data_IF_509793109325
#
_entry.id   IF_509793109325
#
_cell.length_a   1.000
_cell.length_b   1.000
_cell.length_c   1.000
_cell.angle_alpha   90.00
_cell.angle_beta   90.00
_cell.angle_gamma   90.00
#
_symmetry.space_group_name_H-M   'P 1'
#
loop_
_entity.id
_entity.type
_entity.pdbx_description
1 polymer ?
#
# COMPACT_ATOMS: atom_id res chain seq x y z
N UNK A 1 -5.72 -7.14 -6.36
CA UNK A 1 -6.81 -7.57 -7.07
C UNK A 1 -6.99 -6.24 -7.67
N UNK A 2 -7.33 -5.43 -7.48
CA UNK A 2 -7.62 -3.76 -8.00
C UNK A 2 -7.17 -3.73 -8.94
N UNK A 3 -5.51 -4.09 -9.15
CA UNK A 3 -4.45 -3.53 -10.43
C UNK A 3 -4.44 -4.62 -11.23
N UNK A 4 -5.05 -5.95 -10.75
CA UNK A 4 -4.97 -7.04 -11.74
C UNK A 4 -6.38 -6.83 -12.84
N UNK A 5 -7.13 -6.21 -11.87
CA UNK A 5 -9.15 -6.26 -12.71
C UNK A 5 -8.89 -4.90 -13.60
N UNK A 6 -7.91 -3.88 -13.25
CA UNK A 6 -8.46 -2.66 -14.44
C UNK A 6 -7.50 -2.82 -15.53
N UNK A 7 -8.45 -2.48 -16.85
CA UNK A 7 -7.78 -2.74 -17.87
C UNK A 7 -6.75 -1.79 -17.95
N UNK A 8 -6.88 -0.63 -17.88
CA UNK A 8 -6.02 0.81 -17.84
C UNK A 8 -4.58 0.35 -16.97
N UNK A 9 -4.56 -0.74 -16.17
CA UNK A 9 -3.32 -0.84 -15.46
C UNK A 9 -2.65 -2.09 -15.53
N UNK A 10 -0.99 -1.76 -16.42
CA UNK A 10 -0.22 -2.93 -16.57
C UNK A 10 0.75 -3.59 -15.64
N UNK A 11 0.26 -4.51 -15.00
CA UNK A 11 1.04 -4.89 -13.50
C UNK A 11 1.99 -5.89 -14.38
N UNK A 12 3.29 -5.11 -13.94
CA UNK A 12 4.41 -5.43 -14.17
C UNK A 12 5.35 -6.56 -13.74
N UNK A 13 4.75 -6.00 -12.32
CA UNK A 13 5.58 -7.44 -10.84
C UNK A 13 5.24 -6.56 -9.70
N UNK A 14 5.12 -7.64 -8.55
CA UNK A 14 4.65 -7.32 -7.31
C UNK A 14 6.05 -8.06 -6.85
N UNK A 15 6.12 -7.01 -5.71
CA UNK A 15 7.73 -7.43 -4.46
C UNK A 15 7.10 -6.86 -3.30
N UNK A 16 7.28 -8.22 -2.52
CA UNK A 16 6.89 -8.51 -0.93
C UNK A 16 7.81 -8.15 -0.20
N UNK A 17 7.31 -7.24 0.97
CA UNK A 17 8.25 -6.97 2.39
C UNK A 17 7.52 -7.58 3.31
N UNK A 18 8.19 -7.94 4.32
CA UNK A 18 7.97 -7.81 6.07
C UNK A 18 7.21 -6.72 6.48
N UNK A 19 6.35 -6.84 6.65
CA UNK A 19 4.94 -5.50 8.02
C UNK A 19 4.02 -6.36 8.74
N UNK A 20 3.24 -6.32 8.42
CA UNK A 20 1.68 -6.58 8.27
C UNK A 20 1.61 -8.06 9.06
N UNK A 21 2.82 -9.17 8.37
CA UNK A 21 3.64 -10.49 9.16
C UNK A 21 4.67 -10.53 8.48
N UNK A 22 5.23 -11.80 8.94
CA UNK A 22 6.75 -12.14 8.42
C UNK A 22 6.61 -12.36 6.76
N UNK A 23 8.06 -12.24 6.11
CA UNK A 23 7.88 -11.73 4.81
C UNK A 23 7.60 -12.99 4.16
N UNK A 24 8.15 -14.63 4.42
CA UNK A 24 7.06 -15.71 4.02
C UNK A 24 5.96 -15.82 4.18
N UNK A 25 5.41 -15.41 5.13
CA UNK A 25 3.60 -15.13 5.09
C UNK A 25 3.10 -14.03 3.85
N UNK A 26 3.71 -12.97 4.11
CA UNK A 26 3.81 -11.90 2.71
C UNK A 26 3.56 -12.45 1.63
N UNK A 27 5.01 -13.28 1.58
CA UNK A 27 4.57 -13.87 -0.21
C UNK A 27 4.38 -14.96 -0.36
N UNK A 28 3.84 -15.84 0.27
CA UNK A 28 2.94 -17.07 0.02
C UNK A 28 1.70 -15.88 -0.23
N UNK A 29 0.98 -15.08 0.57
CA UNK A 29 -0.11 -14.54 0.42
C UNK A 29 -0.17 -13.97 -0.66
N UNK A 30 0.68 -13.45 -1.23
CA UNK A 30 0.66 -12.84 -2.70
C UNK A 30 0.58 -13.52 -3.56
N UNK A 31 1.50 -14.70 -3.78
CA UNK A 31 1.21 -15.27 -4.30
C UNK A 31 -0.42 -15.91 -4.64
N UNK A 32 -0.93 -16.46 -3.44
CA UNK A 32 -2.12 -17.19 -3.18
C UNK A 32 -3.34 -16.16 -4.26
N UNK A 33 -3.07 -14.38 -3.69
CA UNK A 33 -3.72 -13.71 -3.87
C UNK A 33 -3.39 -13.39 -5.72
N UNK A 34 -2.94 -13.47 -6.11
CA UNK A 34 -2.47 -13.61 -7.91
C UNK A 34 -2.99 -14.70 -8.47
N UNK A 35 -2.50 -16.24 -7.68
CA UNK A 35 -3.24 -17.36 -8.29
C UNK A 35 -4.99 -17.12 -8.28
N UNK A 36 -5.48 -16.85 -7.27
CA UNK A 36 -6.68 -16.12 -6.94
C UNK A 36 -7.63 -15.07 -8.11
N UNK A 37 -6.60 -14.60 -8.82
CA UNK A 37 -7.60 -13.48 -9.60
C UNK A 37 -6.68 -14.07 -10.85
N UNK A 38 -6.47 -14.93 -11.07
CA UNK A 38 -5.60 -15.44 -12.48
C UNK A 38 -4.33 -14.37 -13.03
N UNK A 39 -3.56 -14.21 -12.60
CA UNK A 39 -2.33 -13.22 -12.29
C UNK A 39 -1.36 -14.14 -12.22
N UNK A 40 -0.96 -15.37 -12.49
CA UNK A 40 -0.36 -16.38 -12.18
C UNK A 40 1.14 -15.70 -13.30
N UNK A 41 1.25 -15.24 -14.27
CA UNK A 41 2.01 -14.42 -14.85
C UNK A 41 3.05 -13.47 -14.33
N UNK A 42 2.26 -12.55 -12.98
CA UNK A 42 2.85 -11.83 -12.67
C UNK A 42 4.23 -12.12 -11.64
N UNK A 43 5.33 -11.83 -12.20
CA UNK A 43 6.42 -12.04 -11.23
C UNK A 43 6.35 -11.45 -9.72
N UNK A 44 6.90 -12.44 -9.05
CA UNK A 44 6.58 -12.06 -7.59
C UNK A 44 8.36 -11.92 -6.51
N UNK A 45 8.87 -11.02 -6.99
CA UNK A 45 10.08 -10.90 -6.19
C UNK A 45 10.11 -10.76 -4.33
N UNK A 46 10.64 -12.07 -4.01
CA UNK A 46 10.64 -11.62 -1.99
C UNK A 46 11.77 -10.68 -1.79
N UNK A 47 11.45 -9.49 -1.13
CA UNK A 47 11.95 -8.22 -0.58
C UNK A 47 12.65 -8.49 0.80
N UNK A 48 12.60 -7.42 1.61
CA UNK A 48 13.40 -7.34 2.56
C UNK A 48 12.39 -8.41 3.87
N UNK A 49 13.31 -8.64 4.96
CA UNK A 49 12.37 -9.32 5.84
C UNK A 49 12.58 -8.72 6.89
N UNK A 50 12.66 -7.60 7.19
CA UNK A 50 12.57 -6.29 8.14
C UNK A 50 13.08 -5.10 7.87
N UNK A 51 12.57 -4.36 9.05
CA UNK A 51 13.50 -2.58 8.11
C UNK A 51 14.75 -2.44 8.22
N UNK A 52 15.37 -1.56 7.49
CA UNK A 52 16.69 -1.01 7.68
C UNK A 52 17.60 -0.94 8.68
N UNK A 53 16.91 -0.41 9.76
CA UNK A 53 17.90 -0.59 10.61
C UNK A 53 17.39 -0.88 12.42
N UNK A 54 15.76 -1.34 12.32
CA UNK A 54 15.23 -1.86 13.34
C UNK A 54 14.92 -3.32 13.47
N UNK A 55 14.24 -3.87 14.73
CA UNK A 55 13.37 -4.80 14.65
C UNK A 55 11.75 -4.62 13.71
N UNK A 56 11.68 -5.42 13.43
CA UNK A 56 10.61 -5.68 12.84
C UNK A 56 9.57 -6.18 13.69
N UNK A 57 8.07 -5.32 13.13
CA UNK A 57 7.12 -4.72 14.15
C UNK A 57 6.65 -5.33 13.22
N UNK A 58 5.31 -6.26 14.22
CA UNK A 58 3.86 -6.48 12.85
C UNK A 58 2.60 -6.37 13.38
N UNK A 59 1.73 -6.87 12.41
CA UNK A 59 0.26 -6.18 12.83
C UNK A 59 -0.73 -7.55 13.14
N UNK A 60 -0.24 -8.51 13.64
CA UNK A 60 -0.52 -9.77 13.72
C UNK A 60 -2.08 -9.14 14.46
N UNK A 61 -2.10 -8.90 15.15
CA UNK A 61 -3.20 -8.56 15.94
C UNK A 61 -4.46 -7.33 15.18
N UNK A 62 -4.00 -7.08 14.13
CA UNK A 62 -4.80 -6.79 12.92
C UNK A 62 -5.35 -7.52 11.69
N UNK A 63 -4.62 -7.62 11.32
CA UNK A 63 -4.67 -8.78 9.81
C UNK A 63 -4.67 -10.58 10.24
N UNK A 64 -4.32 -10.71 11.70
CA UNK A 64 -4.54 -12.55 12.27
C UNK A 64 -2.99 -13.09 11.99
N UNK A 65 -2.80 -14.08 12.58
CA UNK A 65 -1.80 -15.24 12.56
C UNK A 65 -1.24 -15.23 10.82
N UNK A 66 -1.82 -15.54 10.15
CA UNK A 66 -1.43 -15.81 8.42
C UNK A 66 -1.57 -14.31 7.65
N UNK A 67 -2.08 -13.34 8.35
CA UNK A 67 -2.39 -12.27 7.39
C UNK A 67 -3.08 -11.89 6.45
N UNK A 68 -4.29 -12.86 6.51
CA UNK A 68 -5.07 -12.76 5.65
C UNK A 68 -6.28 -13.72 6.27
N UNK A 69 -6.32 -14.01 7.51
CA UNK A 69 -7.63 -14.29 8.31
C UNK A 69 -8.48 -13.54 7.97
N UNK A 70 -9.59 -14.99 8.05
CA UNK A 70 -11.02 -14.44 7.30
C UNK A 70 -11.80 -15.42 7.08
N UNK A 71 -12.96 -15.12 6.03
CA UNK A 71 -13.80 -16.66 5.97
C UNK A 71 -12.81 -16.73 4.56
N UNK A 72 -13.06 -18.54 4.58
CA UNK A 72 -12.75 -19.28 3.36
C UNK A 72 -11.30 -19.00 2.79
N UNK A 73 -10.98 -20.63 2.57
CA UNK A 73 -9.97 -20.59 2.06
C UNK A 73 -9.44 -19.75 0.62
N UNK A 74 -8.46 -19.16 0.37
CA UNK A 74 -7.68 -18.94 -0.42
C UNK A 74 -7.44 -20.02 -0.87
N UNK A 75 -6.87 -20.42 -2.30
CA UNK A 75 -6.38 -21.78 -2.67
C UNK A 75 -4.87 -21.77 -2.22
N UNK A 76 -3.92 -22.68 -2.46
CA UNK A 76 -2.76 -22.19 -2.60
C UNK A 76 -2.60 -22.19 -3.87
N UNK A 77 -0.93 -21.41 -4.03
CA UNK A 77 -0.71 -20.63 -5.18
C UNK A 77 -0.27 -21.49 -6.08
N UNK A 78 -0.38 -21.48 -7.63
CA UNK A 78 0.10 -22.68 -8.70
C UNK A 78 1.98 -22.03 -8.85
N UNK A 79 2.10 -21.12 -8.47
CA UNK A 79 3.40 -20.86 -9.07
C UNK A 79 4.11 -20.46 -7.79
N UNK A 80 5.28 -20.33 -8.16
CA UNK A 80 6.14 -19.98 -7.14
C UNK A 80 6.69 -18.31 -7.23
N UNK A 81 7.52 -17.55 -6.12
CA UNK A 81 8.27 -16.38 -6.75
C UNK A 81 9.23 -16.60 -7.57
N UNK A 82 9.86 -15.73 -7.77
CA UNK A 82 10.76 -15.36 -9.21
C UNK A 82 12.08 -15.41 -8.22
N UNK A 83 13.22 -15.73 -8.99
CA UNK A 83 14.67 -16.13 -8.31
C UNK A 83 14.95 -14.34 -8.10
N UNK A 84 14.72 -13.47 -8.58
CA UNK A 84 15.38 -12.56 -8.14
C UNK A 84 14.80 -11.99 -6.96
N UNK A 85 15.25 -11.91 -6.31
CA UNK A 85 14.89 -10.78 -4.78
C UNK A 85 13.62 -9.25 -5.68
N UNK A 86 13.22 -8.51 -4.49
CA UNK A 86 12.77 -7.13 -4.65
C UNK A 86 13.50 -6.38 -5.51
N UNK A 87 14.74 -5.97 -5.12
CA UNK A 87 15.27 -4.80 -5.51
C UNK A 87 15.59 -5.49 -7.21
N UNK A 88 16.22 -6.00 -6.99
CA UNK A 88 16.63 -7.12 -8.33
C UNK A 88 15.56 -7.05 -9.65
N UNK A 89 14.56 -7.67 -9.10
CA UNK A 89 13.42 -7.41 -10.03
C UNK A 89 12.57 -6.10 -10.49
N UNK A 90 12.60 -4.97 -9.30
CA UNK A 90 12.24 -4.15 -9.63
C UNK A 90 13.28 -2.96 -10.47
N UNK A 91 14.44 -3.34 -10.32
CA UNK A 91 15.58 -2.50 -11.74
C UNK A 91 15.24 -3.49 -13.20
N UNK A 92 15.21 -4.75 -12.75
CA UNK A 92 14.82 -5.21 -14.26
C UNK A 92 13.78 -5.09 -14.71
N UNK A 93 12.84 -4.77 -14.14
CA UNK A 93 11.27 -4.77 -14.47
C UNK A 93 11.16 -2.99 -15.40
N UNK A 94 12.17 -2.11 -14.59
CA UNK A 94 12.33 -0.63 -15.09
C UNK A 94 13.04 -0.51 -16.56
N UNK A 95 14.30 -1.46 -16.45
CA UNK A 95 15.23 -1.69 -17.28
C UNK A 95 14.20 -2.37 -18.74
N UNK A 96 13.78 -3.51 -18.22
CA UNK A 96 12.99 -4.08 -19.51
C UNK A 96 11.89 -3.08 -20.43
N UNK A 97 10.96 -2.34 -19.44
CA UNK A 97 9.96 -1.35 -19.80
C UNK A 97 10.35 -0.46 -20.36
N UNK A 98 9.79 -0.43 -21.92
CA UNK A 98 9.88 0.91 -23.30
C UNK A 98 9.24 2.08 -21.92
N UNK A 99 8.49 2.84 -21.61
CA UNK A 99 8.51 3.56 -20.85
C UNK A 99 8.34 3.70 -19.24
N UNK A 100 8.81 4.83 -18.96
CA UNK A 100 9.06 4.75 -17.13
C UNK A 100 7.47 4.46 -16.28
N UNK A 101 8.10 3.27 -15.12
CA UNK A 101 7.13 2.97 -14.57
C UNK A 101 6.67 3.20 -13.39
N UNK A 102 5.06 3.47 -12.77
CA UNK A 102 4.94 4.09 -11.53
C UNK A 102 5.22 2.83 -10.74
N UNK A 103 5.53 3.43 -9.27
CA UNK A 103 5.89 2.33 -8.05
C UNK A 103 4.82 2.35 -6.67
N UNK A 104 4.04 2.02 -6.89
CA UNK A 104 3.02 1.21 -5.49
C UNK A 104 3.27 0.60 -4.53
N UNK A 105 3.83 1.49 -3.49
CA UNK A 105 4.30 0.64 -2.32
C UNK A 105 2.82 0.78 -1.71
N UNK A 106 2.76 -0.48 -0.92
CA UNK A 106 1.11 -0.08 0.15
C UNK A 106 1.76 -0.86 1.21
N UNK A 107 3.32 -0.92 1.45
CA UNK A 107 3.50 -1.16 2.86
C UNK A 107 5.21 -0.29 3.14
N UNK A 108 5.35 -1.29 4.33
CA UNK A 108 7.32 -0.26 4.65
C UNK A 108 7.26 -0.33 3.36
N UNK A 109 8.86 0.98 3.30
CA UNK A 109 9.33 1.27 2.16
C UNK A 109 10.48 1.05 2.11
N UNK A 110 11.07 -0.17 2.90
CA UNK A 110 12.38 -0.69 2.61
C UNK A 110 12.68 -1.08 1.34
N UNK A 111 11.79 -2.02 0.47
CA UNK A 111 12.46 -2.01 -0.56
C UNK A 111 12.74 -0.89 -1.80
N UNK A 112 11.43 -0.28 -1.68
CA UNK A 112 12.05 0.90 -2.39
C UNK A 112 12.96 2.02 -1.94
N UNK A 113 13.80 1.81 -0.86
CA UNK A 113 14.59 2.49 -0.16
C UNK A 113 15.90 1.79 -0.86
N UNK A 114 15.84 0.66 -0.46
CA UNK A 114 16.80 -0.06 -1.01
C UNK A 114 17.32 -0.10 -2.36
N UNK A 115 15.55 -0.19 -3.04
CA UNK A 115 16.21 -0.24 -4.71
C UNK A 115 17.05 1.34 -5.05
N UNK A 116 16.65 2.49 -4.19
CA UNK A 116 17.00 3.99 -4.62
C UNK A 116 18.50 4.16 -4.46
N UNK A 117 19.20 3.28 -3.52
CA UNK A 117 20.30 3.20 -2.56
C UNK A 117 21.28 2.17 -3.86
N UNK A 118 20.47 1.54 -4.15
CA UNK A 118 21.33 0.73 -5.18
C UNK A 118 21.57 0.53 -6.46
N UNK A 119 20.44 1.30 -7.17
CA UNK A 119 19.88 1.72 -8.61
C UNK A 119 19.81 3.48 -8.51
N UNK A 120 20.78 4.19 -8.02
CA UNK A 120 20.42 5.93 -8.46
C UNK A 120 20.14 6.48 -9.96
N UNK A 121 21.09 5.40 -10.72
CA UNK A 121 20.88 5.47 -11.93
C UNK A 121 19.45 5.27 -12.98
N UNK A 122 18.85 4.18 -11.97
CA UNK A 122 17.20 4.53 -12.15
C UNK A 122 16.50 5.07 -12.15
N UNK A 123 16.54 6.12 -11.12
CA UNK A 123 15.70 7.54 -10.83
C UNK A 123 14.33 7.98 -12.30
N UNK A 124 15.27 8.26 -13.66
CA UNK A 124 14.57 8.56 -14.52
C UNK A 124 13.47 7.52 -15.15
N UNK A 125 13.78 6.47 -14.43
CA UNK A 125 12.58 5.16 -14.75
C UNK A 125 11.53 5.25 -14.30
N UNK A 126 11.72 5.65 -13.16
CA UNK A 126 10.36 6.06 -12.10
C UNK A 126 9.15 7.01 -12.34
N UNK A 127 8.06 6.91 -12.94
CA UNK A 127 7.13 8.27 -12.82
C UNK A 127 6.93 9.09 -12.06
N UNK A 128 6.66 8.09 -10.62
CA UNK A 128 6.29 8.07 -9.75
C UNK A 128 5.98 7.36 -8.14
N UNK A 129 5.99 7.77 -7.13
CA UNK A 129 5.21 6.66 -6.18
C UNK A 129 4.61 6.81 -5.63
N UNK A 130 3.52 6.67 -5.53
CA UNK A 130 2.29 6.43 -4.74
C UNK A 130 2.07 5.54 -3.56
N UNK A 131 1.92 6.01 -2.64
CA UNK A 131 2.42 5.20 -1.16
C UNK A 131 1.49 5.24 -0.77
N UNK A 132 0.67 3.94 -0.12
CA UNK A 132 -0.11 4.35 1.02
C UNK A 132 0.27 4.31 2.37
N UNK A 133 0.28 5.17 3.27
CA UNK A 133 1.31 5.56 4.18
C UNK A 133 1.28 6.68 4.90
N UNK A 134 1.53 6.64 5.89
CA UNK A 134 1.63 8.17 6.72
C UNK A 134 0.31 8.77 7.32
N UNK A 135 -0.06 9.63 8.07
CA UNK A 135 -0.79 10.83 8.14
C UNK A 135 -0.73 12.16 8.42
N UNK A 136 -1.39 13.12 8.35
CA UNK A 136 -1.46 14.69 8.56
C UNK A 136 -1.61 14.74 10.04
N UNK A 137 -2.12 14.15 10.89
CA UNK A 137 -2.53 14.00 11.93
C UNK A 137 -2.22 12.62 13.01
N UNK A 138 -3.69 12.27 13.16
CA UNK A 138 -3.48 11.12 14.06
C UNK A 138 -3.06 9.64 13.29
N UNK A 139 -1.95 8.88 13.85
CA UNK A 139 -1.58 7.38 13.47
C UNK A 139 -2.52 6.59 14.03
N UNK A 140 -2.50 5.21 13.37
CA UNK A 140 -3.06 4.09 13.72
C UNK A 140 -1.84 3.24 14.82
N UNK A 141 -0.82 2.96 14.50
CA UNK A 141 -0.05 2.35 15.36
C UNK A 141 0.60 3.01 16.82
N UNK A 142 0.91 4.02 16.68
CA UNK A 142 0.97 4.99 18.06
C UNK A 142 0.59 6.43 17.63
N UNK A 143 -0.11 7.01 18.44
CA UNK A 143 -1.01 8.03 18.64
C UNK A 143 -0.33 8.92 17.19
N UNK A 144 0.92 9.00 16.89
CA UNK A 144 1.34 10.03 16.20
C UNK A 144 2.12 9.10 14.49
N UNK A 145 2.06 8.12 14.70
CA UNK A 145 2.60 6.68 13.61
C UNK A 145 1.28 6.33 13.00
N UNK A 146 1.64 6.21 11.50
CA UNK A 146 0.94 5.14 10.67
C UNK A 146 2.01 4.15 10.95
N UNK A 147 1.13 2.71 10.35
CA UNK A 147 1.85 1.59 10.43
C UNK A 147 2.88 1.43 9.67
N UNK A 148 3.14 1.36 8.29
CA UNK A 148 3.94 1.79 6.96
C UNK A 148 5.16 2.07 7.29
N UNK A 149 4.88 3.21 7.64
CA UNK A 149 6.07 4.22 7.77
C UNK A 149 6.80 4.17 9.40
N UNK A 150 6.28 3.90 10.45
CA UNK A 150 5.95 3.09 11.95
C UNK A 150 7.20 2.33 11.73
N UNK A 151 6.89 1.26 11.02
CA UNK A 151 7.64 -0.14 10.53
C UNK A 151 8.96 0.16 10.33
N UNK A 152 9.30 1.10 9.25
CA UNK A 152 10.86 1.74 8.41
C UNK A 152 10.37 2.87 8.31
N UNK A 153 10.92 3.86 9.51
CA UNK A 153 10.86 5.30 9.24
C UNK A 153 11.85 6.02 8.62
N UNK A 154 13.31 5.15 9.06
CA UNK A 154 14.35 5.69 8.19
C UNK A 154 14.04 5.36 6.54
N UNK A 155 13.77 4.04 5.97
CA UNK A 155 13.29 3.57 4.73
C UNK A 155 12.17 4.90 4.29
N UNK A 156 11.62 5.45 5.03
CA UNK A 156 10.40 6.34 4.28
C UNK A 156 10.98 7.73 4.36
N UNK A 157 11.98 8.15 5.24
CA UNK A 157 12.46 9.43 5.43
C UNK A 157 13.17 9.33 3.87
N UNK A 158 14.15 8.41 3.32
CA UNK A 158 14.69 8.75 2.32
C UNK A 158 14.11 8.26 0.60
N UNK A 159 12.68 7.88 1.00
CA UNK A 159 12.18 7.77 -0.64
C UNK A 159 11.49 9.24 -0.23
N UNK A 160 11.12 9.93 0.87
CA UNK A 160 10.49 11.23 0.59
C UNK A 160 11.20 12.28 0.32
N UNK A 161 12.74 12.01 0.61
CA UNK A 161 14.12 13.13 0.00
C UNK A 161 14.67 12.38 -1.21
N UNK A 162 14.16 11.60 -2.15
CA UNK A 162 14.70 10.96 -3.47
C UNK A 162 14.20 12.01 -4.54
N UNK A 163 13.54 13.33 -3.99
CA UNK A 163 13.48 13.86 -5.25
C UNK A 163 12.51 13.09 -6.50
N UNK A 164 11.75 12.19 -6.45
CA UNK A 164 10.81 11.37 -7.00
C UNK A 164 9.68 11.91 -6.97
N UNK A 165 8.57 12.67 -7.87
CA UNK A 165 7.20 13.02 -8.35
C UNK A 165 6.65 11.66 -6.52
N UNK A 166 6.16 12.11 -5.75
CA UNK A 166 5.42 11.51 -4.49
C UNK A 166 3.81 11.93 -4.41
N UNK A 167 3.13 10.74 -4.73
CA UNK A 167 1.63 10.71 -3.92
C UNK A 167 1.26 9.70 -2.52
N UNK A 168 0.90 10.66 -1.50
CA UNK A 168 1.07 10.39 -0.33
C UNK A 168 -0.37 9.71 0.00
N UNK A 169 -1.27 8.59 0.30
CA UNK A 169 -2.11 7.97 0.59
C UNK A 169 -2.46 7.73 1.91
N UNK A 170 -2.25 9.18 2.68
CA UNK A 170 -1.92 8.66 4.51
C UNK A 170 -3.45 8.48 4.76
N UNK A 171 -3.57 8.46 6.11
CA UNK A 171 -4.83 7.95 7.27
C UNK A 171 -6.00 8.82 6.72
N UNK A 172 -5.54 10.11 6.55
CA UNK A 172 -6.76 11.06 6.45
C UNK A 172 -7.43 10.74 5.50
N UNK A 173 -7.24 10.56 4.25
CA UNK A 173 -7.80 10.00 2.99
C UNK A 173 -8.16 8.59 3.32
N UNK A 174 -7.57 7.67 3.44
CA UNK A 174 -7.72 5.99 3.65
C UNK A 174 -8.72 6.02 4.73
N UNK A 175 -9.25 6.74 5.42
CA UNK A 175 -10.40 6.30 6.70
C UNK A 175 -11.41 6.88 6.01
N UNK A 176 -11.61 8.18 4.63
CA UNK A 176 -12.81 8.10 3.93
C UNK A 176 -13.44 6.84 3.21
N UNK A 177 -12.51 5.82 2.57
CA UNK A 177 -12.79 4.62 2.09
C UNK A 177 -13.22 3.53 3.18
N UNK A 178 -14.29 3.83 4.18
CA UNK A 178 -14.62 2.93 4.32
C UNK A 178 -15.62 1.88 4.03
N UNK A 179 -15.41 0.37 3.93
CA UNK A 179 -16.49 0.18 3.86
C UNK A 179 -18.09 -0.32 4.20
N UNK A 180 -18.47 0.07 4.40
CA UNK A 180 -19.64 0.00 5.72
C UNK A 180 -20.82 -1.28 4.76
N UNK A 181 -21.63 -1.91 5.22
CA UNK A 181 -21.98 -3.13 5.49
C UNK A 181 -23.07 -2.99 3.50
N UNK A 182 -23.45 -1.95 3.52
CA UNK A 182 -23.96 -1.88 1.91
C UNK A 182 -23.12 -1.89 0.99
N UNK A 183 -22.26 -1.13 1.00
CA UNK A 183 -20.49 -1.53 -0.13
C UNK A 183 -20.17 -3.09 0.67
N UNK A 184 -20.26 -3.51 1.45
CA UNK A 184 -19.70 -4.67 1.66
C UNK A 184 -20.22 -5.76 0.71
N UNK A 185 -22.17 -5.70 0.66
CA UNK A 185 -22.89 -6.76 -0.14
C UNK A 185 -22.70 -6.11 -1.81
N UNK A 186 -22.48 -5.03 -1.88
CA UNK A 186 -22.09 -4.70 -3.29
C UNK A 186 -21.04 -5.05 -4.08
N UNK A 187 -20.02 -5.48 -3.02
CA UNK A 187 -18.60 -6.09 -3.41
C UNK A 187 -18.98 -7.69 -3.52
N UNK A 188 -19.61 -8.31 -2.69
CA UNK A 188 -20.00 -9.74 -2.55
C UNK A 188 -20.99 -10.03 -3.63
N UNK A 189 -21.75 -9.15 -4.71
CA UNK A 189 -22.40 -9.00 -5.66
C UNK A 189 -21.23 -9.39 -6.66
N UNK A 190 -20.49 -8.51 -6.80
CA UNK A 190 -19.82 -8.01 -8.18
C UNK A 190 -19.01 -9.81 -8.67
N UNK A 191 -19.09 -10.60 -8.09
CA UNK A 191 -18.32 -12.21 -7.98
C UNK A 191 -18.15 -12.98 -7.17
N UNK A 192 -17.45 -14.20 -7.60
CA UNK A 192 -16.16 -14.69 -6.58
C UNK A 192 -15.08 -13.86 -5.84
N UNK A 193 -14.31 -13.15 -6.80
CA UNK A 193 -13.38 -12.43 -6.13
C UNK A 193 -14.26 -10.99 -5.09
N UNK A 194 -14.98 -11.15 -5.41
CA UNK A 194 -15.60 -9.67 -4.93
C UNK A 194 -16.04 -10.19 -3.56
N UNK A 195 -16.42 -11.58 -3.73
CA UNK A 195 -17.21 -12.36 -2.53
C UNK A 195 -16.33 -12.42 -1.20
N UNK A 196 -14.91 -13.26 -1.77
CA UNK A 196 -13.64 -13.19 -0.91
C UNK A 196 -13.23 -11.94 -0.30
N UNK A 197 -13.06 -10.64 -1.26
CA UNK A 197 -12.81 -9.40 -0.65
C UNK A 197 -13.64 -8.82 0.59
N UNK A 198 -14.97 -9.09 0.48
CA UNK A 198 -16.07 -8.63 1.16
C UNK A 198 -16.02 -9.48 2.51
N UNK A 199 -15.89 -11.13 2.35
CA UNK A 199 -15.70 -11.53 3.56
C UNK A 199 -14.53 -11.24 4.21
N UNK A 200 -13.22 -10.91 3.81
CA UNK A 200 -12.20 -10.26 4.63
C UNK A 200 -12.43 -8.65 5.10
N UNK A 201 -13.20 -8.19 4.15
CA UNK A 201 -13.88 -6.68 5.17
C UNK A 201 -14.84 -7.13 6.21
N UNK A 202 -15.71 -8.25 6.53
CA UNK A 202 -16.43 -8.65 7.33
C UNK A 202 -15.66 -9.01 8.83
N UNK A 203 -14.52 -10.02 8.33
CA UNK A 203 -13.66 -9.89 9.47
C UNK A 203 -12.61 -8.97 9.97
N UNK A 204 -12.63 -7.57 9.18
CA UNK A 204 -12.29 -6.44 9.39
C UNK A 204 -12.78 -5.79 10.19
N UNK A 205 -13.89 -5.26 9.93
CA UNK A 205 -15.13 -4.81 10.71
C UNK A 205 -15.21 -5.21 12.13
N UNK A 206 -15.28 -6.39 12.62
CA UNK A 206 -15.20 -6.67 13.96
C UNK A 206 -13.78 -6.32 14.37
N UNK A 207 -12.54 -6.41 13.90
CA UNK A 207 -11.36 -5.93 14.61
C UNK A 207 -11.73 -4.55 14.64
N UNK A 208 -11.71 -3.76 13.20
CA UNK A 208 -11.91 -2.19 13.52
C UNK A 208 -13.14 -1.55 14.31
N UNK A 209 -13.83 -2.18 14.54
CA UNK A 209 -15.19 -1.59 15.41
C UNK A 209 -14.37 -1.31 16.84
N UNK A 210 -13.99 -2.70 17.29
CA UNK A 210 -13.76 -3.14 18.92
C UNK A 210 -12.02 -2.32 19.33
N UNK A 211 -11.24 -1.80 18.19
CA UNK A 211 -9.79 -1.69 18.61
C UNK A 211 -10.06 0.11 18.64
N UNK A 212 -10.85 0.79 17.39
CA UNK A 212 -10.84 1.97 16.63
C UNK A 212 -12.18 2.67 17.01
N UNK A 213 -13.07 1.82 17.38
CA UNK A 213 -14.72 2.43 17.09
C UNK A 213 -15.20 2.75 15.38
N UNK A 214 -14.49 2.22 14.43
CA UNK A 214 -14.82 2.18 13.10
C UNK A 214 -15.90 1.36 12.75
N UNK A 215 -17.64 1.91 12.44
CA UNK A 215 -18.36 1.22 11.79
C UNK A 215 -18.03 0.90 10.71
N UNK A 216 -17.17 0.73 9.84
CA UNK A 216 -16.75 0.89 8.44
C UNK A 216 -15.13 0.33 8.42
N UNK A 217 -14.71 -0.33 7.76
CA UNK A 217 -13.20 -1.51 8.19
C UNK A 217 -12.67 0.04 6.56
N UNK A 218 -11.96 0.62 6.95
CA UNK A 218 -11.17 1.68 5.89
C UNK A 218 -10.40 0.61 4.65
N UNK A 219 -10.75 0.59 3.74
CA UNK A 219 -9.62 0.18 2.39
C UNK A 219 -8.41 1.10 2.21
N UNK A 220 -7.67 0.99 2.90
CA UNK A 220 -6.36 1.75 2.50
C UNK A 220 -5.52 1.44 1.56
N UNK A 221 -4.99 0.48 0.99
CA UNK A 221 -4.15 0.50 0.32
C UNK A 221 -4.79 0.78 -1.58
N UNK A 222 -5.80 0.25 -1.14
CA UNK A 222 -6.27 0.23 -3.04
C UNK A 222 -6.65 1.88 -3.69
N UNK A 223 -6.47 2.62 -2.26
CA UNK A 223 -6.72 4.23 -2.66
C UNK A 223 -5.46 4.43 -3.20
N UNK A 224 -4.42 4.20 -3.10
CA UNK A 224 -2.87 4.19 -3.26
C UNK A 224 -2.62 3.40 -4.79
N UNK A 225 -3.38 2.73 -5.47
CA UNK A 225 -3.77 2.26 -6.53
C UNK A 225 -5.03 3.27 -7.53
N UNK A 226 -5.75 3.46 -6.94
CA UNK A 226 -7.29 4.28 -7.29
C UNK A 226 -6.06 5.83 -7.37
N UNK A 227 -5.56 6.18 -7.08
CA UNK A 227 -4.83 7.48 -7.56
C UNK A 227 -3.91 7.81 -8.26
N UNK A 228 -3.71 6.18 -8.90
CA UNK A 228 -2.70 6.22 -10.17
C UNK A 228 -3.55 5.73 -11.46
N UNK A 229 -5.02 5.00 -11.42
CA UNK A 229 -5.58 4.69 -12.29
C UNK A 229 -6.57 6.21 -12.52
N UNK A 230 -6.93 6.71 -11.86
CA UNK A 230 -8.22 8.12 -12.10
C UNK A 230 -7.61 9.58 -10.95
N UNK A 231 -6.62 9.90 -11.19
CA UNK A 231 -6.22 10.75 -9.92
C UNK A 231 -7.08 11.59 -9.81
N UNK A 232 -8.31 12.18 -10.72
CA UNK A 232 -9.63 12.67 -10.26
C UNK A 232 -9.99 12.38 -8.62
N UNK A 233 -9.60 11.20 -8.19
CA UNK A 233 -10.21 10.72 -7.07
C UNK A 233 -9.37 10.98 -5.81
N UNK A 234 -8.54 11.49 -5.90
CA UNK A 234 -8.07 11.88 -4.56
C UNK A 234 -7.26 13.51 -4.71
N UNK A 235 -8.25 14.41 -3.82
CA UNK A 235 -7.64 15.33 -3.61
C UNK A 235 -6.81 15.63 -3.27
N UNK A 236 -5.54 16.07 -3.77
CA UNK A 236 -4.09 16.11 -2.91
C UNK A 236 -4.14 17.99 -2.88
N UNK A 237 -2.54 18.07 -1.85
CA UNK A 237 -2.03 19.34 -1.62
C UNK A 237 -0.94 18.96 -1.63
N UNK A 238 0.10 19.82 -2.41
CA UNK A 238 1.45 19.66 -2.20
C UNK A 238 2.44 20.16 -1.00
N UNK A 239 2.81 19.39 0.04
CA UNK A 239 3.62 19.57 1.02
C UNK A 239 4.74 18.93 1.12
N UNK A 240 5.58 19.72 1.76
CA UNK A 240 6.53 19.10 2.51
C UNK A 240 6.11 18.35 3.12
N UNK A 241 7.02 17.17 3.24
CA UNK A 241 6.49 15.62 4.13
C UNK A 241 8.25 15.53 4.71
N UNK A 242 8.63 15.49 6.04
CA UNK A 242 9.66 14.98 6.65
C UNK A 242 9.42 13.69 7.66
N UNK A 243 10.16 12.88 8.00
CA UNK A 243 9.67 11.69 8.75
C UNK A 243 10.19 11.61 10.01
N UNK A 244 10.11 11.79 11.02
CA UNK A 244 10.65 11.57 12.16
C UNK A 244 11.32 10.32 12.83
N UNK A 245 12.44 10.26 12.69
CA UNK A 245 12.95 9.32 12.96
C UNK A 245 13.73 8.37 14.33
N UNK A 246 13.98 9.50 15.21
CA UNK A 246 14.53 9.80 16.46
C UNK A 246 13.66 9.50 17.83
N UNK A 247 12.92 10.81 17.60
CA UNK A 247 11.87 11.17 18.97
C UNK A 247 11.13 9.48 19.34
N UNK A 248 11.64 8.75 20.77
CA UNK A 248 10.31 8.05 20.95
C UNK A 248 8.95 8.15 21.02
N UNK A 249 8.56 9.36 21.15
CA UNK A 249 7.10 9.48 21.14
C UNK A 249 6.36 9.66 19.93
N UNK A 250 7.13 10.68 18.81
CA UNK A 250 6.49 10.47 17.92
C UNK A 250 7.33 10.20 16.51
N UNK A 251 7.82 9.26 16.30
CA UNK A 251 9.02 8.32 15.63
C UNK A 251 8.26 7.51 14.82
N UNK A 252 7.73 7.41 13.22
CA UNK A 252 7.93 7.02 12.20
C UNK A 252 6.43 8.19 12.14
N UNK A 253 6.16 9.46 12.57
CA UNK A 253 5.00 10.62 12.23
C UNK A 253 6.18 11.29 10.93
N UNK A 254 4.64 11.18 10.10
CA UNK A 254 4.95 12.23 8.87
C UNK A 254 4.42 13.53 9.30
N UNK A 255 5.73 14.46 9.16
CA UNK A 255 5.72 15.89 9.93
C UNK A 255 5.52 16.31 8.64
N UNK A 256 4.21 16.49 8.27
CA UNK A 256 3.34 17.75 7.01
C UNK A 256 3.16 19.11 6.88
N UNK A 257 4.18 19.39 6.35
CA UNK A 257 3.97 20.87 7.01
C UNK A 257 2.36 21.76 5.64
N UNK A 258 1.69 21.77 6.68
CA UNK A 258 0.26 21.97 6.00
C UNK A 258 0.59 23.20 5.42
N UNK A 259 1.05 24.30 6.51
CA UNK A 259 0.76 25.63 5.98
C UNK A 259 1.90 26.49 5.39
N UNK A 260 3.17 25.69 5.25
CA UNK A 260 3.90 25.98 4.75
C UNK A 260 5.11 26.70 5.44
N UNK A 261 4.67 26.84 6.65
CA UNK A 261 5.62 27.30 7.76
C UNK A 261 7.05 27.18 7.99
N UNK A 262 7.50 25.91 7.31
CA UNK A 262 8.93 25.57 7.18
C UNK A 262 9.95 26.59 5.89
N UNK A 263 9.33 26.65 4.70
CA UNK A 263 9.95 27.40 4.16
C UNK A 263 10.56 26.45 2.89
N UNK A 264 10.69 25.31 3.39
CA UNK A 264 11.14 24.07 2.39
C UNK A 264 10.19 23.87 1.30
N UNK A 265 10.62 23.53 0.05
CA UNK A 265 9.62 22.97 -0.89
C UNK A 265 9.08 21.74 -0.70
N UNK A 266 7.64 22.04 -0.93
CA UNK A 266 7.19 20.11 -1.47
C UNK A 266 8.00 19.10 -1.56
N UNK A 267 7.76 18.30 -1.05
CA UNK A 267 8.21 17.01 -1.77
C UNK A 267 6.99 15.99 -2.14
N UNK A 268 5.91 16.03 -1.91
CA UNK A 268 4.80 15.02 -2.11
C UNK A 268 3.22 15.76 -2.35
N UNK A 269 2.50 15.12 -2.96
CA UNK A 269 1.29 15.60 -3.34
C UNK A 269 0.71 14.45 -2.36
N UNK A 270 0.66 15.30 -1.00
CA UNK A 270 -0.51 14.51 0.14
C UNK A 270 -2.05 14.49 0.22
N UNK A 271 -2.77 13.53 -0.16
CA UNK A 271 -4.13 13.27 -0.61
C UNK A 271 -5.12 14.11 1.17
N UNK A 272 -6.10 14.55 0.69
CA UNK A 272 -6.68 15.07 1.49
C UNK A 272 -8.39 15.00 1.36
N UNK A 273 -8.53 14.05 0.89
CA UNK A 273 -10.03 14.05 0.22
C UNK A 273 -10.39 13.59 -0.75
N UNK A 274 -11.18 12.05 -0.43
CA UNK A 274 -11.45 11.25 -1.37
C UNK A 274 -13.07 11.30 -2.45
N UNK A 275 -12.97 11.12 -3.68
CA UNK A 275 -14.37 10.78 -4.05
C UNK A 275 -14.66 9.42 -3.80
N UNK A 276 -15.39 9.12 -2.70
CA UNK A 276 -15.53 7.86 -2.07
C UNK A 276 -16.82 7.04 -2.97
N UNK A 277 -17.19 7.83 -3.76
CA UNK A 277 -18.38 7.00 -4.47
C UNK A 277 -17.77 6.54 -5.72
N UNK A 278 -16.91 7.37 -5.96
CA UNK A 278 -16.06 6.99 -7.75
C UNK A 278 -14.84 5.91 -7.41
N UNK A 279 -14.67 5.90 -6.45
CA UNK A 279 -13.65 4.89 -5.80
C UNK A 279 -14.37 3.68 -5.68
N UNK A 280 -15.52 3.55 -5.11
CA UNK A 280 -16.08 2.26 -5.14
C UNK A 280 -16.77 1.71 -6.10
N UNK A 281 -16.84 3.13 -7.38
CA UNK A 281 -17.32 2.39 -8.55
C UNK A 281 -15.88 1.77 -9.31
N UNK A 282 -14.70 2.24 -8.93
CA UNK A 282 -13.92 1.83 -9.69
C UNK A 282 -13.76 0.04 -9.17
N UNK A 283 -13.61 0.51 -8.12
CA UNK A 283 -13.37 -1.17 -7.21
C UNK A 283 -14.46 -2.09 -7.81
N UNK A 284 -15.57 -2.28 -7.64
CA UNK A 284 -17.06 -2.95 -8.40
C UNK A 284 -16.62 -3.09 -10.11
N UNK A 285 -15.98 -2.23 -10.68
CA UNK A 285 -15.86 -2.27 -12.11
C UNK A 285 -14.41 -3.23 -12.56
N UNK A 286 -13.49 -3.18 -11.32
CA UNK A 286 -12.28 -4.19 -11.25
C UNK A 286 -12.66 -5.26 -10.80
N UNK A 287 -13.49 -5.69 -9.98
CA UNK A 287 -13.39 -6.78 -9.16
C UNK A 287 -14.81 -7.20 -9.96
N UNK A 288 -15.74 -7.10 -10.51
CA UNK A 288 -16.37 -7.63 -11.02
C UNK A 288 -15.63 -8.25 -12.65
N UNK A 289 -14.30 -7.87 -12.59
CA UNK A 289 -13.61 -8.72 -14.12
C UNK A 289 -12.87 -9.94 -13.75
N UNK A 290 -12.88 -10.40 -12.60
CA UNK A 290 -12.17 -11.44 -11.82
C UNK A 290 -12.99 -12.80 -11.68
#
# INVERSE_FOLDING_TARGET
>A
MLACGHPDLDLLAVTTVAGNVTIEKTTRNALRVLSLVGCDDVPVGVGASGPLERPLHTAEDIHGKSGLDGPGEIPEATFGADERGAVDLISATLKASPEPVTLIPVGPLTNIAAFLREHPDLKDRVTRISIMGGSMGLGNTTPAAEFNIYVDPEAAREVFESGLPITMSGLDVTHQAGADPDERERLRATGRVGGVVAGFLDYFAATYENKFGFDAPPLHDPVAVAAVLEPGLLKTRPMRVDVECVSDLTRGETVCDFYGVTGKKPNAEVGVGLDREGFFELLYTALGRL
#
